data_IF_745587718008
#
_entry.id   IF_745587718008
#
_cell.length_a   1.000
_cell.length_b   1.000
_cell.length_c   1.000
_cell.angle_alpha   90.00
_cell.angle_beta   90.00
_cell.angle_gamma   90.00
#
_symmetry.space_group_name_H-M   'P 1'
#
loop_
_entity.id
_entity.type
_entity.pdbx_description
1 polymer ?
#
# COMPACT_ATOMS: atom_id res chain seq x y z
N UNK A 1 -31.11 -19.69 79.20
CA UNK A 1 -30.00 -19.18 79.42
C UNK A 1 -29.19 -19.88 78.30
N UNK A 2 -28.44 -21.17 79.23
CA UNK A 2 -28.06 -22.17 78.24
C UNK A 2 -28.11 -22.83 77.24
N UNK A 3 -29.10 -22.91 76.53
CA UNK A 3 -29.36 -23.00 75.31
C UNK A 3 -28.88 -21.26 74.20
N UNK A 4 -29.30 -20.43 74.62
CA UNK A 4 -28.94 -19.02 73.69
C UNK A 4 -27.78 -18.43 74.36
N UNK A 5 -26.83 -19.40 75.42
CA UNK A 5 -25.48 -19.04 75.43
C UNK A 5 -24.76 -19.96 74.32
N UNK A 6 -25.03 -21.23 74.38
CA UNK A 6 -24.22 -22.19 72.92
C UNK A 6 -24.77 -21.70 71.43
N UNK A 7 -26.25 -20.83 71.56
CA UNK A 7 -26.09 -20.29 70.21
C UNK A 7 -24.99 -19.36 69.60
N UNK A 8 -25.19 -18.26 71.06
CA UNK A 8 -24.56 -17.26 70.65
C UNK A 8 -23.03 -17.50 70.11
N UNK A 9 -22.02 -18.81 71.11
CA UNK A 9 -20.81 -18.98 70.92
C UNK A 9 -20.72 -20.06 69.79
N UNK A 10 -21.59 -20.69 69.31
CA UNK A 10 -21.93 -21.30 67.56
C UNK A 10 -21.72 -20.26 66.61
N UNK A 11 -22.29 -18.98 66.93
CA UNK A 11 -22.28 -17.90 65.71
C UNK A 11 -20.93 -17.00 65.84
N UNK A 12 -20.82 -16.56 66.91
CA UNK A 12 -19.15 -16.40 67.36
C UNK A 12 -18.23 -17.12 66.52
N UNK A 13 -18.03 -18.45 66.80
CA UNK A 13 -17.33 -18.92 66.22
C UNK A 13 -17.20 -19.46 64.42
N UNK A 14 -18.46 -19.20 64.17
CA UNK A 14 -19.10 -18.84 62.49
C UNK A 14 -18.14 -17.75 62.03
N UNK A 15 -18.51 -16.66 62.76
CA UNK A 15 -18.09 -15.63 62.81
C UNK A 15 -16.46 -15.12 62.29
N UNK A 16 -15.54 -15.72 63.46
CA UNK A 16 -14.55 -15.62 63.61
C UNK A 16 -13.46 -16.67 62.21
N UNK A 17 -14.49 -17.74 61.78
CA UNK A 17 -13.78 -18.70 60.97
C UNK A 17 -13.97 -17.75 59.24
N UNK A 18 -15.41 -16.73 59.22
CA UNK A 18 -15.49 -16.40 57.98
C UNK A 18 -14.22 -15.05 58.17
N UNK A 19 -14.32 -14.36 58.93
CA UNK A 19 -13.43 -13.25 59.00
C UNK A 19 -11.96 -13.89 58.97
N UNK A 20 -11.08 -15.36 59.09
CA UNK A 20 -10.18 -15.40 58.97
C UNK A 20 -10.02 -16.27 57.27
N UNK A 21 -11.26 -16.71 57.33
CA UNK A 21 -11.27 -16.72 54.93
C UNK A 21 -11.03 -15.56 54.68
N UNK A 22 -11.84 -14.44 54.89
CA UNK A 22 -11.68 -13.11 54.16
C UNK A 22 -10.28 -12.48 54.45
N UNK A 23 -10.18 -12.67 55.51
CA UNK A 23 -8.14 -12.18 55.78
C UNK A 23 -7.17 -12.88 54.55
N UNK A 24 -7.41 -13.92 54.80
CA UNK A 24 -6.55 -14.96 53.55
C UNK A 24 -6.66 -15.03 52.21
N UNK A 25 -7.94 -14.38 51.66
CA UNK A 25 -8.77 -13.92 50.96
C UNK A 25 -8.09 -12.65 50.13
N UNK A 26 -8.18 -11.60 51.21
CA UNK A 26 -7.41 -10.33 51.24
C UNK A 26 -5.45 -10.33 50.75
N UNK A 27 -5.16 -11.20 51.61
CA UNK A 27 -3.49 -11.44 51.47
C UNK A 27 -3.06 -11.98 50.25
N UNK A 28 -4.17 -12.89 49.72
CA UNK A 28 -3.68 -13.35 48.23
C UNK A 28 -3.98 -12.28 47.07
N UNK A 29 -5.33 -11.68 47.61
CA UNK A 29 -5.45 -10.52 46.39
C UNK A 29 -4.81 -9.24 46.48
N UNK A 30 -3.54 -9.00 47.29
CA UNK A 30 -3.01 -7.66 47.81
C UNK A 30 -1.36 -8.17 47.18
N UNK A 31 -0.97 -9.63 47.29
CA UNK A 31 0.20 -10.08 46.35
C UNK A 31 -0.15 -10.38 44.69
N UNK A 32 -1.18 -10.91 44.64
CA UNK A 32 -1.55 -10.32 43.23
C UNK A 32 -1.64 -9.13 42.05
N UNK A 33 -2.34 -8.37 43.38
CA UNK A 33 -2.42 -7.08 42.87
C UNK A 33 -0.65 -6.27 42.62
N UNK A 34 0.35 -6.53 43.76
CA UNK A 34 1.65 -6.86 43.39
C UNK A 34 2.61 -7.02 42.78
N UNK A 35 2.10 -8.14 42.33
CA UNK A 35 2.65 -8.64 40.81
C UNK A 35 1.99 -8.42 39.87
N UNK A 36 0.73 -7.85 39.59
CA UNK A 36 0.39 -7.23 38.63
C UNK A 36 0.81 -6.12 38.09
N UNK A 37 0.69 -4.92 39.26
CA UNK A 37 1.54 -3.36 39.17
C UNK A 37 2.66 -3.83 38.83
N UNK A 38 3.65 -4.52 39.04
CA UNK A 38 5.06 -4.64 38.91
C UNK A 38 5.11 -5.16 37.20
N UNK A 39 4.92 -6.16 36.75
CA UNK A 39 4.39 -6.54 35.60
C UNK A 39 3.94 -5.72 34.55
N UNK A 40 2.71 -4.65 34.83
CA UNK A 40 2.58 -3.19 34.42
C UNK A 40 3.56 -2.26 34.47
N UNK A 41 4.57 -2.12 35.79
CA UNK A 41 5.65 -1.21 35.25
C UNK A 41 6.71 -1.76 34.31
N UNK A 42 6.59 -2.40 34.35
CA UNK A 42 8.09 -3.55 32.97
C UNK A 42 7.33 -3.39 31.85
N UNK A 43 5.77 -3.68 31.57
CA UNK A 43 5.32 -3.77 30.33
C UNK A 43 5.40 -2.26 29.76
N UNK A 44 5.19 -1.56 30.66
CA UNK A 44 5.22 0.30 30.08
C UNK A 44 6.50 0.69 29.59
N UNK A 45 7.68 0.31 30.19
CA UNK A 45 8.96 0.85 30.26
C UNK A 45 9.48 -0.29 28.78
N UNK A 46 9.11 -0.98 28.36
CA UNK A 46 9.36 -1.76 27.17
C UNK A 46 8.67 -1.42 26.34
N UNK A 47 7.32 -1.09 26.13
CA UNK A 47 6.69 -0.28 25.33
C UNK A 47 7.41 1.16 24.93
N UNK A 48 7.62 2.12 26.12
CA UNK A 48 9.14 3.16 25.89
C UNK A 48 10.15 2.71 24.95
N UNK A 49 10.60 1.78 25.13
CA UNK A 49 12.10 1.69 24.39
C UNK A 49 11.23 1.23 23.42
N UNK A 50 10.70 0.19 22.77
CA UNK A 50 10.21 -0.27 21.66
C UNK A 50 9.42 1.18 20.60
N UNK A 51 9.19 2.30 21.26
CA UNK A 51 8.57 3.31 20.87
C UNK A 51 9.63 3.98 20.54
N UNK A 52 10.66 4.22 21.00
CA UNK A 52 11.81 5.01 20.80
C UNK A 52 12.72 4.69 19.70
N UNK A 53 12.85 3.12 19.80
CA UNK A 53 13.29 2.45 18.44
C UNK A 53 12.69 2.30 17.27
N UNK A 54 11.32 2.60 17.17
CA UNK A 54 10.46 2.58 16.32
C UNK A 54 10.57 3.78 15.19
N UNK A 55 10.52 5.09 16.36
CA UNK A 55 10.61 6.33 15.82
C UNK A 55 12.38 6.71 14.95
N UNK A 56 13.28 6.03 15.66
CA UNK A 56 14.88 5.84 15.31
C UNK A 56 14.78 5.46 13.63
N UNK A 57 13.72 4.18 13.59
CA UNK A 57 13.71 3.35 12.26
C UNK A 57 13.41 4.04 11.71
N UNK A 58 12.06 4.70 12.05
CA UNK A 58 11.10 5.76 10.95
C UNK A 58 11.99 6.89 10.36
N UNK A 59 12.71 7.97 10.90
CA UNK A 59 13.37 8.57 10.69
C UNK A 59 14.41 7.97 10.02
N UNK A 60 15.01 6.96 9.77
CA UNK A 60 15.86 6.58 9.04
C UNK A 60 15.39 5.87 7.69
N UNK A 61 14.53 5.38 7.68
CA UNK A 61 13.28 5.23 6.73
C UNK A 61 13.24 6.52 5.72
N UNK A 62 12.47 7.17 6.22
CA UNK A 62 12.87 8.54 5.19
C UNK A 62 13.50 8.93 4.65
N UNK A 63 14.72 9.18 5.12
CA UNK A 63 15.78 9.70 4.65
C UNK A 63 16.33 8.26 3.65
N UNK A 64 15.76 7.48 3.79
CA UNK A 64 16.47 6.33 2.45
C UNK A 64 15.36 6.72 1.58
N UNK A 65 13.95 6.77 1.73
CA UNK A 65 13.36 6.30 0.99
C UNK A 65 13.62 7.96 0.09
N UNK A 66 13.46 8.51 0.58
CA UNK A 66 13.85 10.52 0.01
C UNK A 66 15.49 10.03 -0.72
N UNK A 67 16.15 9.54 -0.35
CA UNK A 67 17.76 9.38 -1.06
C UNK A 67 16.92 8.62 -2.59
N UNK A 68 16.34 7.15 -1.90
CA UNK A 68 16.41 6.36 -3.56
C UNK A 68 14.84 7.02 -4.09
N UNK A 69 14.29 8.01 -3.97
CA UNK A 69 13.33 8.92 -4.94
C UNK A 69 14.04 9.96 -5.79
N UNK A 70 15.44 10.60 -5.02
CA UNK A 70 16.17 12.01 -5.57
C UNK A 70 16.77 10.90 -6.57
N UNK A 71 17.71 9.21 -6.71
CA UNK A 71 18.26 8.98 -7.46
C UNK A 71 17.49 8.60 -8.51
N UNK A 72 16.03 8.05 -8.56
CA UNK A 72 15.45 7.84 -9.84
C UNK A 72 15.02 8.96 -10.49
N UNK A 73 14.97 10.52 -9.46
CA UNK A 73 14.97 11.34 -10.24
C UNK A 73 13.26 12.54 -10.00
N UNK A 74 13.74 13.53 -9.43
CA UNK A 74 11.79 14.19 -8.75
C UNK A 74 11.09 14.17 -9.72
N UNK A 75 11.88 14.03 -11.39
CA UNK A 75 10.40 14.08 -12.54
C UNK A 75 10.79 12.70 -13.11
N UNK A 76 9.78 12.35 -13.05
CA UNK A 76 9.28 10.79 -13.87
C UNK A 76 8.46 10.45 -15.03
N UNK A 77 8.17 10.12 -16.52
CA UNK A 77 7.72 10.24 -17.22
C UNK A 77 7.33 8.48 -17.93
N UNK A 78 6.08 7.81 -17.62
CA UNK A 78 5.73 6.74 -17.89
C UNK A 78 5.28 6.61 -18.76
N UNK A 79 5.50 5.59 -19.94
CA UNK A 79 4.00 5.80 -21.13
C UNK A 79 3.84 4.47 -20.23
N UNK A 80 2.25 4.19 -20.81
CA UNK A 80 1.44 3.45 -20.91
C UNK A 80 0.22 2.48 -21.99
N UNK A 81 0.65 1.79 -22.23
CA UNK A 81 -0.25 1.17 -23.33
C UNK A 81 -1.27 0.80 -22.92
N UNK A 82 -2.54 0.84 -23.51
CA UNK A 82 -4.13 0.23 -22.95
C UNK A 82 -3.70 -1.25 -23.90
N UNK A 83 -4.28 -2.35 -23.74
CA UNK A 83 -4.77 -3.27 -24.53
C UNK A 83 -6.04 -2.73 -25.49
N UNK A 84 -5.88 -3.65 -26.51
CA UNK A 84 -6.82 -3.26 -27.58
C UNK A 84 -8.64 -3.56 -26.92
N UNK A 85 -9.37 -2.74 -27.47
CA UNK A 85 -10.92 -2.96 -26.80
C UNK A 85 -12.10 -3.75 -28.10
N UNK A 86 -12.50 -4.59 -27.71
CA UNK A 86 -13.55 -4.79 -28.58
C UNK A 86 -13.05 -5.39 -30.02
N UNK A 87 -14.01 -4.17 -31.16
CA UNK A 87 -14.31 -3.96 -32.29
C UNK A 87 -12.18 -3.96 -32.57
N UNK A 88 -11.85 -3.73 -32.00
CA UNK A 88 -10.20 -3.29 -32.40
C UNK A 88 -9.50 -4.20 -32.32
N UNK A 89 -9.79 -5.57 -31.72
CA UNK A 89 -8.99 -6.97 -31.42
C UNK A 89 -9.13 -7.55 -32.80
N UNK A 90 -10.56 -7.23 -33.50
CA UNK A 90 -11.75 -8.39 -34.38
C UNK A 90 -10.65 -7.64 -35.85
N UNK A 91 -10.45 -6.15 -35.75
CA UNK A 91 -10.17 -5.12 -36.54
C UNK A 91 -8.21 -5.72 -37.41
N UNK A 92 -7.65 -5.56 -35.78
CA UNK A 92 -6.27 -5.52 -35.79
C UNK A 92 -5.55 -7.16 -35.61
N UNK A 93 -6.57 -7.90 -36.39
CA UNK A 93 -5.67 -9.44 -35.37
C UNK A 93 -4.93 -9.57 -34.03
N UNK A 94 -5.56 -9.10 -32.91
CA UNK A 94 -5.55 -8.51 -31.83
C UNK A 94 -3.59 -8.31 -31.68
N UNK A 95 -3.08 -7.39 -32.26
CA UNK A 95 -1.67 -7.20 -32.60
C UNK A 95 -1.73 -5.91 -32.58
N UNK A 96 -0.79 -4.93 -32.05
CA UNK A 96 -0.31 -3.45 -32.46
C UNK A 96 0.74 -3.66 -32.92
N UNK A 97 0.99 -3.93 -34.65
CA UNK A 97 1.63 -4.15 -35.63
C UNK A 97 2.81 -2.75 -35.54
N UNK A 98 2.27 -1.31 -35.15
CA UNK A 98 3.28 -0.61 -35.50
C UNK A 98 4.23 -0.08 -34.19
N UNK A 99 3.95 -0.62 -33.22
CA UNK A 99 4.77 -0.40 -31.53
C UNK A 99 5.21 -1.18 -31.09
N UNK A 100 6.41 -1.45 -31.07
CA UNK A 100 7.29 -2.42 -30.23
C UNK A 100 8.12 -1.63 -29.45
N UNK A 101 8.08 -2.57 -27.98
CA UNK A 101 8.53 -2.51 -26.55
C UNK A 101 9.82 -2.82 -26.45
N UNK A 102 11.08 -2.41 -26.13
CA UNK A 102 12.37 -3.04 -26.18
C UNK A 102 12.21 -3.70 -24.54
N UNK A 103 13.16 -4.74 -24.48
CA UNK A 103 13.51 -6.00 -23.38
C UNK A 103 13.75 -4.93 -22.25
N UNK A 104 14.36 -3.35 -22.29
CA UNK A 104 14.65 -2.84 -21.14
C UNK A 104 13.36 -1.64 -20.87
N UNK A 105 12.35 -2.19 -21.64
CA UNK A 105 11.09 -1.52 -20.74
C UNK A 105 11.12 0.05 -19.99
N UNK A 106 12.24 0.52 -21.01
CA UNK A 106 12.28 2.29 -21.26
C UNK A 106 12.43 2.51 -22.57
N UNK A 107 12.34 1.73 -23.44
CA UNK A 107 12.44 2.22 -24.49
C UNK A 107 10.91 1.76 -26.02
N UNK A 108 10.76 2.53 -26.42
CA UNK A 108 9.16 2.66 -27.01
C UNK A 108 9.96 3.02 -28.96
N UNK A 109 9.46 2.38 -29.81
CA UNK A 109 9.42 1.89 -30.94
C UNK A 109 8.16 2.26 -31.72
N UNK A 110 8.19 3.39 -32.61
CA UNK A 110 6.69 3.64 -33.36
C UNK A 110 6.90 3.45 -34.95
N UNK A 111 6.32 2.71 -35.74
CA UNK A 111 6.48 2.69 -37.11
C UNK A 111 5.21 3.19 -37.61
N UNK A 112 5.96 4.25 -38.33
CA UNK A 112 5.05 5.08 -39.70
C UNK A 112 5.26 4.51 -40.81
N UNK A 113 4.09 3.44 -40.82
CA UNK A 113 3.84 2.77 -41.97
C UNK A 113 3.11 4.11 -43.09
N UNK A 114 3.65 5.10 -43.85
CA UNK A 114 2.71 6.16 -44.89
C UNK A 114 2.26 4.91 -45.98
N UNK A 115 0.47 5.25 -45.84
CA UNK A 115 0.02 4.98 -46.61
C UNK A 115 0.07 6.27 -47.40
N UNK A 116 0.97 6.20 -48.75
CA UNK A 116 0.96 6.78 -49.93
C UNK A 116 0.13 6.31 -50.70
N UNK A 117 -1.23 6.75 -50.58
CA UNK A 117 -2.36 6.28 -51.66
C UNK A 117 -2.20 7.19 -53.39
N UNK A 118 -0.89 6.73 -53.86
CA UNK A 118 -0.75 7.47 -55.14
C UNK A 118 -0.06 5.93 -55.98
N UNK A 119 -0.58 5.99 -56.89
CA UNK A 119 -0.56 5.08 -58.05
C UNK A 119 0.92 5.44 -58.85
N UNK A 120 1.77 4.80 -58.01
CA UNK A 120 3.14 5.11 -58.35
C UNK A 120 4.21 4.84 -57.72
N UNK A 121 5.20 3.41 -58.31
CA UNK A 121 6.11 2.41 -57.67
C UNK A 121 7.04 3.46 -56.89
N UNK A 122 6.59 4.28 -56.32
CA UNK A 122 8.11 4.62 -55.16
C UNK A 122 7.64 3.91 -53.68
N UNK A 123 8.95 3.59 -53.32
CA UNK A 123 9.00 2.73 -51.94
C UNK A 123 8.69 3.36 -51.11
N UNK A 124 7.85 2.93 -50.33
CA UNK A 124 7.08 3.15 -49.02
C UNK A 124 8.12 3.24 -48.12
N UNK A 125 8.24 4.88 -47.23
CA UNK A 125 9.49 5.35 -46.84
C UNK A 125 8.53 4.87 -45.45
N UNK A 126 9.24 3.68 -44.66
CA UNK A 126 8.78 3.52 -43.00
C UNK A 126 9.44 4.18 -42.73
N UNK A 127 9.32 5.35 -41.83
CA UNK A 127 9.96 5.98 -40.66
C UNK A 127 9.63 5.60 -39.33
N UNK A 128 11.25 5.47 -38.50
CA UNK A 128 11.03 5.23 -36.79
C UNK A 128 11.02 5.89 -36.68
N UNK A 129 10.23 6.06 -35.28
CA UNK A 129 10.53 6.87 -34.17
C UNK A 129 10.60 6.64 -32.67
N UNK A 130 11.83 6.44 -32.23
CA UNK A 130 12.33 6.17 -30.94
C UNK A 130 12.23 6.77 -29.83
N UNK A 131 11.44 6.44 -28.76
CA UNK A 131 10.75 7.41 -27.66
C UNK A 131 11.61 6.58 -26.20
N UNK A 132 12.30 7.50 -25.73
CA UNK A 132 12.91 6.81 -24.41
C UNK A 132 12.17 7.24 -23.08
N UNK A 133 11.58 6.90 -22.13
CA UNK A 133 10.78 6.93 -20.37
C UNK A 133 11.39 6.37 -19.45
N UNK A 134 11.25 6.79 -18.61
CA UNK A 134 12.10 5.92 -17.06
C UNK A 134 11.29 4.58 -16.90
N UNK A 135 9.90 4.12 -17.38
CA UNK A 135 9.38 2.93 -17.44
C UNK A 135 8.04 3.16 -18.85
N UNK A 136 8.20 2.21 -19.32
CA UNK A 136 7.07 1.75 -20.33
C UNK A 136 6.03 0.18 -20.01
N UNK A 137 4.89 0.85 -19.92
CA UNK A 137 4.24 -0.52 -19.49
C UNK A 137 3.22 -0.44 -21.04
N UNK A 138 3.33 -2.14 -21.03
CA UNK A 138 2.69 -2.74 -22.14
C UNK A 138 1.51 -3.04 -21.82
N UNK A 139 0.80 -3.45 -23.00
CA UNK A 139 -1.05 -3.68 -23.03
C UNK A 139 -1.61 -4.54 -21.92
N UNK A 140 -0.40 -5.84 -21.85
CA UNK A 140 -0.71 -6.86 -20.47
C UNK A 140 -0.35 -6.43 -19.18
N UNK A 141 -0.48 -4.88 -19.00
CA UNK A 141 0.27 -4.57 -17.29
C UNK A 141 -1.05 -4.20 -16.58
N UNK A 142 -1.19 -5.38 -15.65
CA UNK A 142 -2.17 -4.80 -14.78
C UNK A 142 -2.19 -3.54 -13.61
N UNK A 143 -3.14 -3.21 -13.38
CA UNK A 143 -2.83 -1.43 -12.51
C UNK A 143 -1.95 -1.70 -10.77
N UNK A 144 -1.91 -2.84 -10.62
CA UNK A 144 -1.30 -3.55 -9.52
C UNK A 144 0.26 -2.95 -9.73
N UNK A 145 1.13 -3.33 -11.24
CA UNK A 145 2.24 -3.48 -11.71
C UNK A 145 2.28 -1.81 -11.45
N UNK A 146 1.06 -1.20 -12.08
CA UNK A 146 1.62 0.58 -12.36
C UNK A 146 1.45 0.89 -10.96
N UNK A 147 0.51 0.83 -9.76
CA UNK A 147 0.13 1.14 -8.68
C UNK A 147 2.04 0.86 -7.82
N UNK A 148 2.47 0.18 -8.13
CA UNK A 148 3.82 -0.33 -7.22
C UNK A 148 4.76 0.54 -7.53
N UNK A 149 4.97 1.54 -8.74
CA UNK A 149 5.80 2.31 -8.98
C UNK A 149 5.13 3.92 -8.29
N UNK A 150 4.19 3.89 -8.01
CA UNK A 150 3.03 5.69 -7.72
C UNK A 150 3.74 5.50 -6.28
N UNK A 151 2.94 3.77 -5.55
CA UNK A 151 2.95 3.77 -4.18
C UNK A 151 4.05 4.34 -3.62
N UNK A 152 5.24 4.40 -4.39
CA UNK A 152 6.32 5.22 -3.48
C UNK A 152 6.63 6.49 -3.67
N UNK A 153 5.75 7.22 -4.60
CA UNK A 153 5.47 8.87 -5.01
C UNK A 153 4.61 9.13 -3.24
N UNK A 154 3.38 8.26 -3.18
CA UNK A 154 2.77 8.38 -2.41
C UNK A 154 3.38 8.20 -0.69
N UNK A 155 4.22 7.91 -0.40
CA UNK A 155 4.83 7.32 0.42
C UNK A 155 5.81 8.55 1.04
N UNK A 156 6.36 9.80 0.14
CA UNK A 156 6.81 10.72 -0.04
C UNK A 156 5.61 11.68 0.33
N UNK A 157 4.77 11.36 -0.61
CA UNK A 157 3.71 12.57 0.13
C UNK A 157 3.38 12.67 1.61
N UNK A 158 3.37 11.45 2.35
CA UNK A 158 3.02 11.32 3.69
C UNK A 158 4.28 11.48 4.59
N UNK A 159 5.75 11.31 3.96
CA UNK A 159 6.68 12.09 4.45
C UNK A 159 6.32 13.80 4.44
N UNK A 160 6.10 14.13 3.89
CA UNK A 160 5.89 15.49 4.20
C UNK A 160 6.24 16.12 2.56
N UNK A 161 6.55 15.16 1.53
CA UNK A 161 6.58 16.26 0.15
C UNK A 161 5.52 16.89 -0.42
N UNK A 162 5.70 17.27 -1.25
CA UNK A 162 5.25 17.65 -2.15
C UNK A 162 4.75 17.06 -3.89
N UNK A 163 3.46 16.00 -3.99
CA UNK A 163 3.66 15.05 -4.97
C UNK A 163 2.84 15.39 -5.88
N UNK A 164 2.75 15.78 -7.88
CA UNK A 164 1.80 15.76 -8.41
C UNK A 164 2.03 14.42 -9.46
N UNK A 165 0.73 13.65 -9.50
CA UNK A 165 0.68 12.41 -10.67
C UNK A 165 -0.36 13.19 -11.55
N UNK A 166 -0.18 13.09 -12.66
CA UNK A 166 -1.21 13.38 -13.84
C UNK A 166 -0.99 12.52 -15.47
N UNK A 167 -2.37 12.24 -15.45
CA UNK A 167 -2.26 11.05 -17.10
C UNK A 167 -2.32 12.01 -18.17
N UNK A 168 -1.52 11.81 -18.87
CA UNK A 168 -1.99 12.95 -20.40
C UNK A 168 -1.82 11.97 -21.70
N UNK A 169 -2.75 12.25 -22.66
CA UNK A 169 -3.01 11.39 -23.79
C UNK A 169 -4.29 11.71 -24.55
N UNK A 170 -4.19 11.45 -25.85
CA UNK A 170 -5.79 11.59 -26.72
C UNK A 170 -7.15 11.15 -25.63
N UNK A 171 -8.25 11.51 -25.97
CA UNK A 171 -9.14 10.57 -25.63
C UNK A 171 -9.05 9.15 -26.29
N UNK A 172 -9.91 8.09 -24.89
CA UNK A 172 -9.67 6.77 -25.50
C UNK A 172 -8.62 6.49 -25.12
N UNK A 173 -7.27 6.87 -24.99
CA UNK A 173 -6.27 6.47 -24.61
C UNK A 173 -6.37 5.31 -23.07
N UNK A 174 -7.09 5.76 -22.11
CA UNK A 174 -6.96 5.34 -20.97
C UNK A 174 -6.91 6.15 -19.45
N UNK A 175 -6.42 7.22 -20.07
CA UNK A 175 -6.33 8.55 -18.73
C UNK A 175 -6.98 7.59 -17.76
N UNK A 176 -8.99 7.85 -17.87
CA UNK A 176 -9.46 7.62 -16.44
C UNK A 176 -9.53 6.58 -15.80
N UNK A 177 -9.05 5.51 -16.82
CA UNK A 177 -8.98 4.14 -16.44
C UNK A 177 -7.65 4.24 -15.65
N UNK A 178 -6.90 5.02 -16.04
CA UNK A 178 -5.67 4.88 -15.14
C UNK A 178 -5.78 5.38 -13.87
N UNK A 179 -6.58 6.15 -13.59
CA UNK A 179 -6.12 7.15 -12.42
C UNK A 179 -7.40 6.98 -11.58
N UNK A 180 -8.67 6.45 -12.17
CA UNK A 180 -9.98 6.21 -11.64
C UNK A 180 -10.11 4.89 -11.53
N UNK A 181 -9.80 4.44 -12.90
CA UNK A 181 -10.41 2.52 -12.58
C UNK A 181 -11.65 1.93 -13.90
N UNK A 182 -11.77 0.89 -13.66
CA UNK A 182 -12.63 0.39 -14.39
C UNK A 182 -13.63 0.09 -13.08
N UNK A 183 -15.45 0.10 -13.21
CA UNK A 183 -16.54 -0.37 -12.46
C UNK A 183 -16.02 -1.72 -12.02
N UNK A 184 -15.12 -2.57 -13.13
CA UNK A 184 -15.27 -4.09 -12.44
C UNK A 184 -14.49 -3.96 -11.30
N UNK A 185 -15.11 -5.11 -10.02
CA UNK A 185 -13.89 -5.56 -8.92
C UNK A 185 -12.86 -6.29 -9.57
N UNK A 186 -11.29 -5.47 -9.03
CA UNK A 186 -10.01 -5.50 -9.15
C UNK A 186 -9.65 -4.89 -10.26
N UNK A 187 -10.32 -4.00 -10.87
CA UNK A 187 -9.83 -2.67 -11.89
C UNK A 187 -9.49 -1.07 -11.47
N UNK A 188 -9.27 -1.33 -9.90
CA UNK A 188 -9.09 -0.04 -9.40
C UNK A 188 -7.85 0.77 -9.80
N UNK A 189 -8.22 2.37 -10.16
CA UNK A 189 -7.11 3.03 -10.67
C UNK A 189 -5.90 3.27 -9.49
N UNK A 190 -5.17 4.40 -9.83
CA UNK A 190 -4.25 5.10 -9.06
C UNK A 190 -4.66 5.72 -7.51
N UNK A 191 -5.64 6.63 -8.10
CA UNK A 191 -6.62 7.24 -7.05
C UNK A 191 -7.39 6.06 -5.74
N UNK A 192 -8.47 5.18 -6.26
CA UNK A 192 -8.92 4.67 -4.99
C UNK A 192 -7.95 3.96 -4.13
N UNK A 193 -6.65 3.32 -5.25
CA UNK A 193 -5.78 2.41 -4.56
C UNK A 193 -4.72 3.28 -3.53
N UNK A 194 -4.69 4.68 -3.82
CA UNK A 194 -3.77 5.82 -2.75
C UNK A 194 -4.45 5.53 -1.13
N UNK A 195 -5.67 5.50 -1.18
CA UNK A 195 -6.20 5.57 -0.10
C UNK A 195 -6.40 4.00 1.03
N UNK A 196 -6.75 2.76 0.15
CA UNK A 196 -6.60 1.31 0.40
C UNK A 196 -5.19 1.10 1.09
N UNK A 197 -4.29 1.30 1.09
CA UNK A 197 -3.13 1.46 1.61
C UNK A 197 -2.54 2.32 2.54
#
# INVERSE_FOLDING_TARGET
>A
LKSTVATLTSTSAGMDAKLKHFELENEKSTTEISRLSKLSSDQEEQIRIYEEKARAFESERRKLHNLIQELKGNIRVFCRLRPLLGEEVLHQNGKINHISIKEDSKSLELLKSSDSSLDTGLKVKNTNYDFEFDKVFGPDTTQDVVFEEISQLVQSAIDGYNVCVFAYGQTGSGKTFTMEGGESSGCEGMIPKTIKK
#
